data_IF_747262089974
#
_entry.id   IF_747262089974
#
_cell.length_a   1.000
_cell.length_b   1.000
_cell.length_c   1.000
_cell.angle_alpha   90.00
_cell.angle_beta   90.00
_cell.angle_gamma   90.00
#
_symmetry.space_group_name_H-M   'P 1'
#
loop_
_entity.id
_entity.type
_entity.pdbx_description
1 polymer ?
#
# COMPACT_ATOMS: atom_id res chain seq x y z
N UNK A 1 18.16 -48.66 2.40
CA UNK A 1 19.10 -47.29 3.03
C UNK A 1 17.95 -46.05 3.19
N UNK A 2 16.66 -46.31 3.01
CA UNK A 2 15.75 -45.11 3.17
C UNK A 2 15.39 -44.51 4.46
N UNK A 3 15.30 -45.69 5.34
CA UNK A 3 14.86 -45.40 6.80
C UNK A 3 15.99 -44.04 7.45
N UNK A 4 17.51 -44.65 7.62
CA UNK A 4 18.19 -43.84 8.32
C UNK A 4 17.94 -42.35 8.18
N UNK A 5 17.69 -42.02 6.74
CA UNK A 5 17.34 -40.61 6.95
C UNK A 5 15.89 -39.75 7.56
N UNK A 6 15.26 -39.82 7.34
CA UNK A 6 13.98 -40.49 8.10
C UNK A 6 13.97 -39.59 9.62
N UNK A 7 14.64 -40.81 9.67
CA UNK A 7 15.10 -40.91 11.70
C UNK A 7 15.76 -39.66 11.77
N UNK A 8 16.89 -39.52 11.34
CA UNK A 8 17.40 -38.11 11.61
C UNK A 8 16.75 -36.95 11.19
N UNK A 9 15.84 -36.67 10.30
CA UNK A 9 15.37 -35.47 9.89
C UNK A 9 13.90 -35.54 11.05
N UNK A 10 13.10 -36.06 10.92
CA UNK A 10 12.68 -36.10 12.12
C UNK A 10 13.32 -36.15 13.99
N UNK A 11 14.24 -36.29 13.95
CA UNK A 11 15.60 -36.10 15.12
C UNK A 11 15.40 -34.70 15.53
N UNK A 12 15.98 -34.72 14.22
CA UNK A 12 16.47 -32.92 14.26
C UNK A 12 15.20 -31.62 14.20
N UNK A 13 14.52 -32.25 13.61
CA UNK A 13 12.71 -31.06 13.84
C UNK A 13 12.57 -31.43 15.39
N UNK A 14 12.16 -32.29 16.41
CA UNK A 14 11.97 -32.25 17.63
C UNK A 14 13.02 -31.87 18.00
N UNK A 15 14.50 -31.64 17.85
CA UNK A 15 15.36 -31.33 18.63
C UNK A 15 14.88 -29.71 18.41
N UNK A 16 14.77 -29.33 17.03
CA UNK A 16 14.63 -27.70 17.41
C UNK A 16 13.33 -27.42 17.57
N UNK A 17 12.43 -27.83 17.77
CA UNK A 17 11.05 -27.40 18.42
C UNK A 17 11.54 -27.73 19.87
N UNK A 18 12.23 -28.56 20.43
CA UNK A 18 12.68 -28.34 22.04
C UNK A 18 13.39 -26.71 22.50
N UNK A 19 14.06 -26.57 21.14
CA UNK A 19 15.42 -25.35 21.39
C UNK A 19 14.85 -24.02 21.45
N UNK A 20 13.50 -24.04 20.76
CA UNK A 20 12.73 -23.00 20.24
C UNK A 20 12.33 -22.88 21.50
N UNK A 21 11.34 -23.49 21.91
CA UNK A 21 10.41 -23.89 23.37
C UNK A 21 11.20 -23.29 25.03
N UNK A 22 12.66 -23.74 24.95
CA UNK A 22 13.90 -23.05 25.41
C UNK A 22 14.65 -21.63 25.53
N UNK A 23 14.47 -21.47 24.33
CA UNK A 23 14.89 -20.16 23.71
C UNK A 23 13.63 -19.31 24.21
N UNK A 24 12.54 -19.30 23.27
CA UNK A 24 11.16 -18.27 23.82
C UNK A 24 10.46 -19.18 24.57
N UNK A 25 9.85 -19.17 25.63
CA UNK A 25 8.64 -19.61 26.89
C UNK A 25 7.84 -18.47 26.64
N UNK A 26 6.27 -18.88 26.33
CA UNK A 26 5.29 -17.84 25.66
C UNK A 26 5.19 -17.05 24.99
N UNK A 27 5.24 -18.11 23.20
CA UNK A 27 4.13 -17.99 22.24
C UNK A 27 2.39 -17.50 22.27
N UNK A 28 2.90 -16.17 21.69
CA UNK A 28 1.29 -15.30 22.46
C UNK A 28 1.43 -14.32 23.28
N UNK A 29 2.46 -14.75 24.25
CA UNK A 29 2.61 -13.65 25.70
C UNK A 29 3.13 -12.47 25.06
N UNK A 30 2.45 -10.94 25.85
CA UNK A 30 3.30 -9.78 25.20
C UNK A 30 3.78 -9.76 26.53
N UNK A 31 5.50 -9.59 26.95
CA UNK A 31 5.72 -8.71 28.15
C UNK A 31 6.01 -7.24 27.57
N UNK A 32 5.12 -6.67 28.42
CA UNK A 32 5.74 -4.73 27.96
C UNK A 32 6.55 -4.40 29.22
N UNK A 33 7.78 -3.65 28.52
CA UNK A 33 8.96 -3.46 29.32
C UNK A 33 9.03 -1.92 29.83
N UNK A 34 7.89 -1.12 29.19
CA UNK A 34 7.90 0.34 29.62
C UNK A 34 7.44 1.11 28.83
N UNK A 35 6.78 2.38 29.05
CA UNK A 35 5.66 2.98 28.22
C UNK A 35 6.38 4.79 28.16
N UNK A 36 5.91 5.01 26.56
CA UNK A 36 6.69 5.97 25.81
C UNK A 36 5.49 6.84 25.04
N UNK A 37 6.17 7.91 24.85
CA UNK A 37 5.35 9.17 23.70
C UNK A 37 5.32 8.66 22.38
N UNK A 38 4.04 8.89 21.53
CA UNK A 38 4.04 8.09 20.16
C UNK A 38 5.28 9.19 19.46
N UNK A 39 5.70 10.52 20.00
CA UNK A 39 7.03 11.23 19.60
C UNK A 39 7.90 10.67 20.17
N UNK A 40 8.18 9.82 20.70
CA UNK A 40 9.86 9.36 20.83
C UNK A 40 9.62 7.96 19.79
N UNK A 41 8.74 7.53 19.11
CA UNK A 41 9.02 6.46 17.75
C UNK A 41 8.91 7.58 16.61
N UNK A 42 10.32 7.19 15.98
CA UNK A 42 10.27 7.39 14.74
C UNK A 42 9.21 6.53 13.50
N UNK A 43 8.70 7.45 13.15
CA UNK A 43 7.76 6.41 11.93
C UNK A 43 7.59 5.45 11.27
N UNK A 44 9.35 5.18 10.82
CA UNK A 44 10.02 4.07 9.97
C UNK A 44 9.97 2.87 10.71
N UNK A 45 9.68 3.14 11.99
CA UNK A 45 10.03 1.87 13.26
C UNK A 45 8.58 1.32 13.12
N UNK A 46 7.18 1.10 12.55
CA UNK A 46 6.16 0.32 12.72
C UNK A 46 6.07 0.06 11.25
N UNK A 47 5.68 -1.49 11.51
CA UNK A 47 5.71 -2.29 10.18
C UNK A 47 4.29 -2.58 9.78
N UNK A 48 3.67 -3.37 10.83
CA UNK A 48 1.98 -3.62 10.72
C UNK A 48 1.11 -3.66 11.90
N UNK A 49 0.13 -2.98 11.66
CA UNK A 49 -0.70 -3.20 12.36
C UNK A 49 -1.32 -4.61 12.93
N UNK A 50 -1.68 -4.96 14.23
CA UNK A 50 -2.65 -6.34 14.52
C UNK A 50 -3.76 -5.48 15.55
N UNK A 51 -5.02 -5.86 15.82
CA UNK A 51 -6.02 -5.82 16.36
C UNK A 51 -5.80 -6.95 17.65
N UNK A 52 -5.46 -6.66 18.86
CA UNK A 52 -5.31 -7.04 20.24
C UNK A 52 -7.03 -7.16 20.72
N UNK A 53 -7.52 -7.91 21.26
CA UNK A 53 -8.52 -8.51 21.93
C UNK A 53 -8.32 -9.50 23.40
N UNK A 54 -9.01 -9.29 24.28
CA UNK A 54 -9.19 -10.43 25.50
C UNK A 54 -9.62 -11.65 24.93
N UNK A 55 -8.58 -12.79 24.92
CA UNK A 55 -9.03 -14.25 24.75
C UNK A 55 -9.59 -15.01 25.53
N UNK A 56 -10.14 -14.53 26.60
CA UNK A 56 -11.60 -15.08 27.63
C UNK A 56 -12.08 -13.74 28.46
N UNK A 57 -13.09 -14.41 28.64
CA UNK A 57 -13.72 -13.29 29.79
C UNK A 57 -12.85 -12.75 31.15
N UNK A 58 -11.61 -13.82 31.47
CA UNK A 58 -11.20 -13.28 32.71
C UNK A 58 -10.05 -12.57 32.66
N UNK A 59 -9.75 -12.77 31.16
CA UNK A 59 -8.71 -10.88 30.68
C UNK A 59 -9.47 -10.24 30.22
N UNK A 60 -10.90 -9.79 30.02
CA UNK A 60 -11.43 -8.80 29.75
C UNK A 60 -11.31 -7.61 30.16
N UNK A 61 -11.71 -7.59 31.58
CA UNK A 61 -10.86 -6.54 32.81
C UNK A 61 -9.96 -6.24 32.96
N UNK A 62 -8.47 -6.90 32.82
CA UNK A 62 -6.83 -6.39 32.66
C UNK A 62 -7.11 -5.64 31.12
N UNK A 63 -7.56 -6.39 30.28
CA UNK A 63 -7.26 -5.51 29.03
C UNK A 63 -8.20 -4.00 28.88
N UNK A 64 -9.54 -4.10 29.67
CA UNK A 64 -10.28 -2.99 29.38
C UNK A 64 -9.54 -1.67 30.17
N UNK A 65 -8.60 -2.32 31.34
CA UNK A 65 -8.01 -1.54 32.46
C UNK A 65 -6.37 -1.02 31.94
N UNK A 66 -6.19 -1.89 30.83
CA UNK A 66 -4.56 -1.17 30.28
C UNK A 66 -4.77 -0.41 29.03
N UNK A 67 -6.39 -0.30 28.39
CA UNK A 67 -6.59 0.53 26.91
C UNK A 67 -7.24 2.12 27.99
N UNK A 68 -7.50 1.84 29.09
CA UNK A 68 -7.84 3.44 30.08
C UNK A 68 -6.29 3.90 30.27
N UNK A 69 -5.59 2.83 31.01
CA UNK A 69 -4.51 3.45 31.12
C UNK A 69 -3.57 4.00 30.31
N UNK A 70 -3.38 3.34 29.21
CA UNK A 70 -3.13 3.82 28.28
C UNK A 70 -3.87 5.23 27.48
N UNK A 71 -5.24 5.45 27.31
CA UNK A 71 -5.39 6.15 26.67
C UNK A 71 -5.47 7.58 27.38
N UNK A 72 -5.82 7.48 29.04
CA UNK A 72 -5.26 8.43 29.94
C UNK A 72 -4.11 8.93 29.81
N UNK A 73 -2.67 8.36 30.27
CA UNK A 73 -1.76 8.76 29.95
C UNK A 73 -1.11 9.33 28.94
N UNK A 74 -1.73 9.25 27.78
CA UNK A 74 -1.49 9.53 26.81
C UNK A 74 0.33 8.47 25.80
N UNK A 75 0.30 7.72 26.57
CA UNK A 75 1.38 6.75 25.97
C UNK A 75 1.51 5.38 25.63
N UNK A 76 2.25 4.76 24.53
CA UNK A 76 2.17 3.31 24.32
C UNK A 76 2.98 2.49 24.98
N UNK A 77 2.55 1.53 24.92
CA UNK A 77 3.53 0.60 25.55
C UNK A 77 4.49 -0.50 25.06
N UNK A 78 5.66 -0.32 25.09
CA UNK A 78 6.63 -0.92 24.43
C UNK A 78 6.86 -2.41 25.28
N UNK A 79 7.18 -3.03 24.06
CA UNK A 79 7.74 -4.61 24.59
C UNK A 79 8.04 -5.69 23.33
N UNK A 80 8.06 -6.93 24.26
CA UNK A 80 7.95 -7.65 23.47
C UNK A 80 7.23 -9.17 23.44
N UNK A 81 6.83 -9.70 22.21
CA UNK A 81 6.04 -10.77 21.94
C UNK A 81 6.39 -11.90 20.74
N UNK A 82 6.47 -13.04 21.67
CA UNK A 82 6.99 -14.20 20.92
C UNK A 82 5.89 -14.62 19.40
N UNK A 83 6.07 -14.48 18.91
CA UNK A 83 5.15 -14.99 17.22
C UNK A 83 6.10 -16.00 16.72
N UNK A 84 5.24 -16.53 16.35
CA UNK A 84 5.62 -18.54 15.48
C UNK A 84 6.80 -18.77 16.46
N UNK A 85 8.18 -18.38 15.99
CA UNK A 85 9.41 -19.06 15.86
C UNK A 85 10.21 -17.43 16.55
N UNK A 86 10.27 -16.81 16.36
CA UNK A 86 10.80 -15.12 17.09
C UNK A 86 10.34 -14.43 17.69
N UNK A 87 11.47 -14.03 18.45
CA UNK A 87 10.72 -12.65 19.29
C UNK A 87 10.78 -10.93 18.41
N UNK A 88 9.59 -10.64 18.71
CA UNK A 88 9.48 -9.10 18.18
C UNK A 88 9.29 -8.00 18.98
N UNK A 89 9.90 -7.06 18.49
CA UNK A 89 9.78 -5.69 19.32
C UNK A 89 8.28 -5.26 18.86
N UNK A 90 7.40 -4.77 19.75
CA UNK A 90 6.34 -4.51 19.85
C UNK A 90 5.97 -2.68 20.74
N UNK A 91 4.66 -2.22 19.81
CA UNK A 91 4.16 -0.96 20.44
C UNK A 91 2.95 -1.58 20.79
N UNK A 92 1.99 -0.93 21.75
CA UNK A 92 0.86 -1.16 22.00
C UNK A 92 -0.18 0.62 22.08
N UNK A 93 -0.68 0.53 21.41
CA UNK A 93 -1.68 1.69 21.96
C UNK A 93 -3.15 1.86 21.64
N UNK A 94 -3.25 3.02 22.26
CA UNK A 94 -5.53 2.43 22.54
C UNK A 94 -5.47 3.13 21.42
N UNK A 95 -6.28 2.81 20.39
CA UNK A 95 -7.20 3.10 19.45
C UNK A 95 -8.83 2.97 19.51
N UNK A 96 -9.61 4.13 19.75
CA UNK A 96 -10.88 4.05 19.90
C UNK A 96 -11.03 3.51 21.01
N UNK A 97 -12.14 2.24 20.77
CA UNK A 97 -12.56 1.11 21.82
C UNK A 97 -11.68 0.04 22.32
N UNK A 98 -10.49 0.28 21.25
CA UNK A 98 -9.72 -1.30 20.95
C UNK A 98 -8.07 -0.68 21.38
N UNK A 99 -7.38 -1.85 21.64
CA UNK A 99 -5.57 -1.82 21.48
C UNK A 99 -5.09 -2.55 20.02
N UNK A 100 -4.22 -1.43 19.28
CA UNK A 100 -3.85 -2.01 18.45
C UNK A 100 -2.29 -2.05 19.09
N UNK A 101 -1.40 -2.92 18.20
CA UNK A 101 -0.25 -3.62 18.56
C UNK A 101 0.33 -3.22 17.20
N UNK A 102 1.83 -2.78 17.01
CA UNK A 102 2.04 -2.61 16.13
C UNK A 102 3.26 -3.39 16.47
N UNK A 103 4.15 -4.23 15.18
CA UNK A 103 5.16 -4.75 14.88
C UNK A 103 6.21 -3.38 14.93
N UNK A 104 7.30 -3.53 15.67
CA UNK A 104 8.50 -2.49 15.14
C UNK A 104 9.78 -3.00 14.59
N UNK A 105 9.84 -2.53 13.52
CA UNK A 105 11.39 -2.35 13.19
C UNK A 105 12.40 -2.68 14.03
N UNK A 106 13.62 -3.53 13.96
CA UNK A 106 14.69 -3.07 15.04
C UNK A 106 15.31 -1.68 14.46
N UNK A 107 15.46 -1.04 15.22
CA UNK A 107 16.34 0.33 15.40
C UNK A 107 17.78 0.48 14.49
N UNK A 108 18.28 -0.95 14.76
CA UNK A 108 19.56 -0.61 13.69
C UNK A 108 19.53 -1.36 12.36
N UNK A 109 18.43 -2.24 12.16
CA UNK A 109 17.81 -1.84 10.55
C UNK A 109 17.73 -0.59 9.58
N UNK A 110 17.21 0.47 10.27
CA UNK A 110 16.71 1.60 9.74
C UNK A 110 18.38 2.33 8.88
N UNK A 111 17.96 2.13 7.74
CA UNK A 111 18.76 3.06 6.80
C UNK A 111 18.87 4.59 7.02
N UNK A 112 19.58 5.87 7.33
CA UNK A 112 19.67 6.66 7.71
C UNK A 112 19.42 7.42 6.54
N UNK A 113 18.75 8.25 6.18
CA UNK A 113 18.55 9.37 5.98
C UNK A 113 19.71 10.18 5.25
N UNK A 114 21.13 10.19 6.19
CA UNK A 114 22.25 10.67 5.77
C UNK A 114 22.79 9.38 4.64
N UNK A 115 22.56 8.85 4.55
CA UNK A 115 23.18 7.38 4.26
C UNK A 115 23.26 7.51 2.55
N UNK A 116 22.08 8.53 2.10
CA UNK A 116 21.43 8.66 0.42
C UNK A 116 22.63 9.28 0.13
N UNK A 117 22.34 9.42 -1.61
CA UNK A 117 23.10 10.38 -2.30
C UNK A 117 23.37 12.23 -2.09
N UNK A 118 24.13 12.99 -2.15
CA UNK A 118 24.38 13.96 -1.95
C UNK A 118 23.77 14.82 -2.83
N UNK A 119 23.22 14.37 -4.38
CA UNK A 119 22.05 14.74 -5.28
C UNK A 119 21.21 15.63 -4.70
N UNK A 120 20.32 15.72 -3.37
CA UNK A 120 19.71 16.01 -3.43
C UNK A 120 19.51 17.59 -2.65
N UNK A 121 20.88 18.05 -2.62
CA UNK A 121 21.01 19.36 -2.43
C UNK A 121 20.79 20.20 -3.77
N UNK A 122 20.09 20.06 -4.20
CA UNK A 122 19.93 21.50 -5.37
C UNK A 122 19.29 22.69 -4.91
N UNK A 123 19.45 23.65 -5.83
CA UNK A 123 19.06 24.93 -5.41
C UNK A 123 17.39 25.38 -5.77
N UNK A 124 16.57 25.04 -5.49
CA UNK A 124 15.20 25.16 -6.08
C UNK A 124 14.46 27.00 -6.18
N UNK A 125 14.21 27.30 -6.79
CA UNK A 125 14.09 28.71 -7.81
C UNK A 125 12.73 28.92 -6.52
N UNK A 126 12.87 30.34 -6.26
CA UNK A 126 12.00 30.85 -6.17
C UNK A 126 10.31 30.38 -6.76
N UNK A 127 10.56 30.75 -8.29
CA UNK A 127 9.14 30.91 -9.37
C UNK A 127 8.77 29.09 -9.00
N UNK A 128 9.42 28.29 -8.87
CA UNK A 128 9.57 27.20 -9.09
C UNK A 128 8.87 26.23 -7.95
N UNK A 129 9.19 26.91 -6.93
CA UNK A 129 8.80 26.66 -5.58
C UNK A 129 6.86 26.71 -5.25
N UNK A 130 6.73 28.32 -6.10
CA UNK A 130 5.03 28.87 -5.45
C UNK A 130 4.67 28.09 -6.94
N UNK A 131 4.79 27.70 -8.30
CA UNK A 131 4.31 27.07 -9.18
C UNK A 131 3.67 25.35 -8.49
N UNK A 132 4.66 24.64 -7.93
CA UNK A 132 4.44 23.63 -7.25
C UNK A 132 3.79 24.04 -5.98
N UNK A 133 3.95 24.24 -5.26
CA UNK A 133 3.05 24.79 -3.76
C UNK A 133 1.89 25.14 -4.38
N UNK A 134 1.61 26.04 -5.95
CA UNK A 134 0.00 26.02 -6.42
C UNK A 134 -0.62 24.98 -6.90
N UNK A 135 0.62 23.76 -7.20
CA UNK A 135 -0.06 22.25 -8.06
C UNK A 135 -0.82 21.77 -6.47
N UNK A 136 0.10 21.45 -5.49
CA UNK A 136 -0.04 20.96 -4.54
C UNK A 136 -1.59 21.45 -3.21
N UNK A 137 -1.98 22.14 -3.47
CA UNK A 137 -2.90 23.47 -2.89
C UNK A 137 -4.19 23.09 -4.44
N UNK A 138 -4.22 22.70 -5.25
CA UNK A 138 -4.78 22.79 -6.21
C UNK A 138 -5.48 21.33 -6.39
N UNK A 139 -4.26 19.85 -5.69
CA UNK A 139 -4.33 18.79 -5.64
C UNK A 139 -4.93 18.32 -4.17
N UNK A 140 -4.54 19.09 -3.27
CA UNK A 140 -4.67 18.83 -2.00
C UNK A 140 -6.72 18.27 -1.49
N UNK A 141 -6.66 17.22 -1.17
CA UNK A 141 -8.20 16.73 -0.64
C UNK A 141 -8.22 16.09 0.55
N UNK A 142 -9.29 15.44 0.85
CA UNK A 142 -9.28 14.66 1.87
C UNK A 142 -8.89 12.88 2.09
N UNK A 143 -8.26 12.01 2.43
CA UNK A 143 -8.02 10.75 2.59
C UNK A 143 -9.63 9.91 1.85
N UNK A 144 -10.92 10.29 2.16
CA UNK A 144 -11.79 9.48 2.05
C UNK A 144 -12.56 10.23 0.59
N UNK A 145 -11.84 11.23 -0.18
CA UNK A 145 -12.28 11.69 -1.06
C UNK A 145 -11.40 10.80 -2.31
N UNK A 146 -10.41 10.09 -1.93
CA UNK A 146 -9.55 9.27 -2.92
C UNK A 146 -9.93 8.15 -3.58
N UNK A 147 -10.26 7.92 -4.18
CA UNK A 147 -10.41 6.22 -5.15
C UNK A 147 -9.25 5.25 -4.73
N UNK A 148 -9.14 5.00 -3.41
CA UNK A 148 -8.00 3.71 -3.23
C UNK A 148 -8.66 2.47 -2.86
N UNK A 149 -8.66 2.37 -5.04
CA UNK A 149 -9.23 1.00 -4.73
C UNK A 149 -7.94 -0.11 -5.47
N UNK A 150 -8.34 -1.33 -5.47
CA UNK A 150 -7.33 -2.41 -5.68
C UNK A 150 -7.88 -2.52 -7.16
N UNK A 151 -6.80 -1.85 -8.32
CA UNK A 151 -6.74 -1.67 -9.33
C UNK A 151 -6.53 -2.98 -9.61
N UNK A 152 -5.77 -3.98 -9.54
CA UNK A 152 -4.88 -5.26 -9.57
C UNK A 152 -6.37 -5.98 -9.35
N UNK A 153 -6.38 -6.29 -8.24
CA UNK A 153 -7.93 -7.02 -7.91
C UNK A 153 -9.00 -6.92 -8.93
N UNK A 154 -9.18 -5.83 -9.10
CA UNK A 154 -10.17 -5.27 -10.12
C UNK A 154 -9.94 -5.85 -11.84
N UNK A 155 -8.45 -5.28 -12.08
CA UNK A 155 -8.18 -5.82 -13.48
C UNK A 155 -8.18 -7.44 -13.67
N UNK A 156 -8.19 -8.04 -12.49
CA UNK A 156 -7.81 -9.93 -12.38
C UNK A 156 -9.02 -10.14 -12.45
N UNK A 157 -10.21 -9.85 -11.73
CA UNK A 157 -11.80 -10.03 -11.74
C UNK A 157 -12.19 -9.78 -13.16
N UNK A 158 -11.96 -8.79 -13.86
CA UNK A 158 -12.23 -8.49 -14.96
C UNK A 158 -11.93 -9.28 -16.16
N UNK A 159 -10.70 -9.39 -16.21
CA UNK A 159 -10.00 -10.51 -16.96
C UNK A 159 -10.83 -12.14 -16.80
N UNK A 160 -10.87 -12.20 -15.58
CA UNK A 160 -11.92 -13.57 -15.20
C UNK A 160 -13.34 -13.49 -15.70
N UNK A 161 -14.05 -12.51 -15.76
CA UNK A 161 -15.29 -12.25 -16.31
C UNK A 161 -15.07 -11.93 -18.11
N UNK A 162 -13.97 -11.47 -18.95
CA UNK A 162 -13.79 -11.65 -20.08
C UNK A 162 -13.47 -13.29 -20.29
N UNK A 163 -12.56 -13.91 -19.85
CA UNK A 163 -12.59 -15.30 -20.13
C UNK A 163 -13.86 -16.38 -20.04
N UNK A 164 -14.33 -16.12 -18.87
CA UNK A 164 -15.90 -16.71 -18.92
C UNK A 164 -17.10 -16.64 -20.08
N UNK A 165 -16.35 -15.18 -20.57
CA UNK A 165 -17.63 -15.09 -21.45
C UNK A 165 -17.03 -15.33 -22.85
N UNK A 166 -16.27 -15.94 -22.75
CA UNK A 166 -15.11 -17.08 -23.75
C UNK A 166 -14.77 -16.02 -25.00
N UNK A 167 -14.00 -14.12 -24.48
CA UNK A 167 -13.68 -13.79 -25.42
C UNK A 167 -11.91 -13.57 -24.76
N UNK A 168 -10.77 -13.20 -26.07
CA UNK A 168 -9.96 -13.53 -25.59
C UNK A 168 -9.05 -12.02 -24.97
N UNK A 169 -8.66 -11.76 -23.91
CA UNK A 169 -7.68 -10.46 -22.88
C UNK A 169 -6.76 -10.28 -24.21
N UNK A 170 -6.75 -8.73 -24.69
CA UNK A 170 -6.24 -8.27 -25.29
C UNK A 170 -5.32 -7.34 -24.28
N UNK A 171 -4.09 -7.66 -24.16
CA UNK A 171 -2.73 -6.67 -23.26
C UNK A 171 -2.87 -5.09 -24.78
N UNK A 172 -3.63 -3.88 -23.29
CA UNK A 172 -3.23 -2.51 -23.79
C UNK A 172 -1.65 -2.43 -23.78
N UNK A 173 -1.23 -1.97 -24.80
CA UNK A 173 0.12 -1.54 -25.24
C UNK A 173 0.33 -0.06 -24.37
N UNK A 174 1.65 -0.28 -23.91
CA UNK A 174 2.13 0.97 -23.36
C UNK A 174 2.26 1.93 -24.37
N UNK A 175 2.15 3.29 -23.79
CA UNK A 175 2.05 4.53 -24.47
C UNK A 175 3.23 4.98 -24.14
N UNK A 176 4.30 5.36 -24.92
CA UNK A 176 6.01 5.76 -24.60
C UNK A 176 6.03 7.28 -24.38
N UNK A 177 5.68 7.78 -23.01
CA UNK A 177 5.69 8.71 -22.15
C UNK A 177 7.22 9.53 -22.99
N UNK A 178 7.10 10.45 -23.68
CA UNK A 178 8.07 11.53 -24.05
C UNK A 178 8.51 12.36 -22.80
N UNK A 179 10.12 12.19 -22.72
CA UNK A 179 10.86 13.26 -21.30
C UNK A 179 9.81 14.77 -21.64
N UNK A 180 9.02 15.04 -21.31
CA UNK A 180 8.40 16.55 -21.28
C UNK A 180 9.26 17.70 -20.20
N UNK A 181 9.74 18.65 -20.49
CA UNK A 181 9.97 19.94 -19.60
C UNK A 181 8.93 19.86 -18.56
N UNK A 182 9.68 19.78 -17.33
CA UNK A 182 8.59 19.66 -16.33
C UNK A 182 8.02 20.72 -16.07
N UNK A 183 8.46 22.19 -16.23
CA UNK A 183 7.96 23.48 -16.14
C UNK A 183 6.38 23.52 -17.31
N UNK A 184 6.30 22.61 -18.38
CA UNK A 184 5.08 22.56 -19.14
C UNK A 184 4.39 21.54 -18.84
N UNK A 185 5.12 20.13 -18.24
CA UNK A 185 4.37 19.46 -17.66
C UNK A 185 2.93 19.81 -16.27
N UNK A 186 4.14 20.56 -15.65
CA UNK A 186 3.39 21.37 -14.36
C UNK A 186 2.25 21.80 -14.50
N UNK A 187 2.20 23.04 -15.98
CA UNK A 187 1.50 23.93 -16.31
C UNK A 187 0.05 22.93 -16.48
N UNK A 188 0.51 21.76 -17.81
CA UNK A 188 -0.56 21.19 -18.34
C UNK A 188 -1.36 20.40 -17.06
N UNK A 189 -0.36 20.16 -15.63
CA UNK A 189 -1.44 19.20 -14.60
C UNK A 189 -2.14 20.54 -13.82
N UNK A 190 -1.88 21.87 -13.70
CA UNK A 190 -2.58 22.69 -13.17
C UNK A 190 -3.94 22.92 -13.53
N UNK A 191 -3.52 23.06 -15.14
CA UNK A 191 -5.09 23.23 -16.06
C UNK A 191 -6.26 22.46 -16.31
N UNK A 192 -5.51 20.96 -16.03
CA UNK A 192 -6.10 19.82 -16.26
C UNK A 192 -7.02 19.70 -14.77
N UNK A 193 -6.39 20.22 -13.40
CA UNK A 193 -6.71 19.77 -12.30
C UNK A 193 -8.11 20.73 -11.88
N UNK A 194 -7.76 22.41 -12.66
CA UNK A 194 -8.46 22.80 -12.52
C UNK A 194 -10.11 22.55 -13.44
N UNK A 195 -9.65 22.08 -14.66
CA UNK A 195 -10.53 21.40 -15.30
C UNK A 195 -11.82 21.07 -14.31
N UNK A 196 -10.52 19.65 -13.62
CA UNK A 196 -11.71 18.81 -12.93
C UNK A 196 -13.12 19.22 -11.92
N UNK A 197 -12.19 20.76 -11.33
CA UNK A 197 -12.81 20.95 -9.96
C UNK A 197 -13.71 22.01 -10.36
N UNK A 198 -14.04 21.80 -11.50
CA UNK A 198 -15.41 23.31 -11.68
C UNK A 198 -16.77 22.27 -12.58
N UNK A 199 -17.67 22.70 -11.32
CA UNK A 199 -19.38 22.46 -11.90
C UNK A 199 -19.54 22.48 -12.80
N UNK A 200 -19.72 21.92 -14.19
CA UNK A 200 -20.11 21.80 -15.36
C UNK A 200 -19.69 22.59 -16.49
N UNK A 201 -18.95 22.37 -17.26
CA UNK A 201 -19.79 22.28 -18.80
C UNK A 201 -19.20 21.02 -19.84
N UNK A 202 -20.36 20.19 -19.90
CA UNK A 202 -20.20 18.92 -20.60
C UNK A 202 -20.87 19.75 -22.28
N UNK A 203 -19.35 20.45 -22.67
CA UNK A 203 -19.22 20.37 -23.99
C UNK A 203 -19.33 19.39 -25.03
N UNK A 204 -20.53 19.50 -25.87
CA UNK A 204 -20.83 18.10 -26.45
C UNK A 204 -19.83 17.99 -27.28
N UNK A 205 -19.23 16.55 -27.12
CA UNK A 205 -18.79 15.81 -28.39
C UNK A 205 -19.37 15.89 -29.84
N UNK A 206 -18.08 16.41 -30.48
CA UNK A 206 -18.06 17.29 -32.01
C UNK A 206 -18.05 15.58 -33.02
N UNK A 207 -19.46 15.71 -33.27
CA UNK A 207 -19.48 14.63 -34.11
C UNK A 207 -18.47 14.85 -35.53
N UNK A 208 -17.62 14.19 -35.81
CA UNK A 208 -16.46 14.72 -36.89
C UNK A 208 -17.79 13.68 -37.95
N UNK A 209 -17.76 14.44 -38.32
CA UNK A 209 -18.47 14.32 -39.84
C UNK A 209 -17.67 13.52 -40.72
N UNK A 210 -18.10 11.67 -41.43
CA UNK A 210 -17.95 11.07 -42.48
C UNK A 210 -17.53 11.84 -43.62
N UNK A 211 -16.92 12.73 -43.90
CA UNK A 211 -16.44 13.41 -45.56
C UNK A 211 -16.38 12.30 -46.92
N UNK A 212 -17.08 11.36 -47.25
CA UNK A 212 -17.33 10.74 -48.22
C UNK A 212 -16.45 11.52 -49.32
N UNK A 213 -14.86 10.95 -49.78
CA UNK A 213 -14.70 11.39 -51.01
C UNK A 213 -14.91 10.26 -52.30
N UNK A 214 -15.59 10.45 -53.09
CA UNK A 214 -15.79 9.29 -54.26
C UNK A 214 -15.09 9.86 -55.35
N UNK A 215 -14.40 9.03 -56.01
CA UNK A 215 -13.91 9.04 -57.47
C UNK A 215 -13.32 7.51 -57.50
N UNK A 216 -14.12 6.82 -58.62
CA UNK A 216 -14.48 6.54 -59.98
C UNK A 216 -13.43 5.91 -60.69
N UNK A 217 -14.15 5.51 -61.91
CA UNK A 217 -13.66 4.33 -62.52
C UNK A 217 -12.88 2.86 -62.42
N UNK A 218 -12.94 1.65 -63.08
CA UNK A 218 -13.58 1.12 -63.85
C UNK A 218 -13.88 -0.36 -64.00
N UNK A 219 -14.84 -0.95 -64.83
CA UNK A 219 -15.37 -2.50 -63.98
C UNK A 219 -14.92 -3.52 -65.02
N UNK A 220 -15.29 -4.42 -64.97
CA UNK A 220 -15.49 -6.03 -65.20
C UNK A 220 -16.26 -6.75 -64.56
N UNK A 221 -17.75 -7.63 -64.70
CA UNK A 221 -18.38 -8.33 -65.65
C UNK A 221 -18.13 -9.71 -65.63
N UNK A 222 -19.44 -10.27 -65.21
CA UNK A 222 -19.85 -12.00 -65.33
C UNK A 222 -18.56 -12.51 -63.99
N UNK A 223 -19.28 -13.67 -63.78
CA UNK A 223 -20.51 -14.89 -64.09
C UNK A 223 -20.97 -15.39 -63.05
N UNK A 224 -22.29 -15.69 -62.85
CA UNK A 224 -23.52 -16.49 -62.53
C UNK A 224 -23.05 -17.58 -61.98
N UNK A 225 -23.76 -18.62 -60.51
CA UNK A 225 -24.34 -19.52 -60.79
C UNK A 225 -23.32 -21.16 -60.54
N UNK A 226 -23.61 -21.58 -59.16
CA UNK A 226 -24.85 -22.07 -58.56
C UNK A 226 -24.68 -21.91 -57.34
#
# INVERSE_FOLDING_TARGET
MKKSVLTNVVRRKVELTNLQKLLFPGVGIIEIEGFVEDADLHPMLYDSPLLVGPDDPIAAKPYSLLREALSSSDKLGIGRIVMRDKEEVVAISPQDDGLVLFKLQNPVSLRKISDMSDERNEEVSKPELELAKTLVSIMSTTLGDLELTDRYHEAVKQMIQIKVEGKEVVAVADEEESIIDITAALKQSIEQAKSMRSPGTKKPAKKRAKKAKSTTKKPRKARKIA
#
